data_IF_993127770530
#
_entry.id   IF_993127770530
#
_cell.length_a   1.000
_cell.length_b   1.000
_cell.length_c   1.000
_cell.angle_alpha   90.00
_cell.angle_beta   90.00
_cell.angle_gamma   90.00
#
_symmetry.space_group_name_H-M   'P 1'
#
loop_
_entity.id
_entity.type
_entity.pdbx_description
1 polymer ?
#
# COMPACT_ATOMS: atom_id res chain seq x y z
N UNK A 1 -9.82 55.47 3.85
CA UNK A 1 -8.89 54.20 3.67
C UNK A 1 -8.92 53.43 4.40
N UNK A 2 -8.71 52.85 5.72
CA UNK A 2 -9.18 51.18 6.56
C UNK A 2 -10.36 51.28 6.65
N UNK A 3 -11.67 51.81 6.43
CA UNK A 3 -12.96 51.21 6.00
C UNK A 3 -12.82 49.95 4.73
N UNK A 4 -12.61 50.78 3.18
CA UNK A 4 -12.41 49.78 2.18
C UNK A 4 -11.78 48.71 2.49
N UNK A 5 -10.14 48.95 2.80
CA UNK A 5 -9.44 47.69 3.34
C UNK A 5 -9.97 46.77 3.89
N UNK A 6 -10.97 47.14 5.45
CA UNK A 6 -11.58 45.98 6.36
C UNK A 6 -13.02 45.77 5.62
N UNK A 7 -13.51 46.56 4.75
CA UNK A 7 -14.69 45.53 3.57
C UNK A 7 -13.85 44.38 2.95
N UNK A 8 -13.26 44.96 1.92
CA UNK A 8 -12.14 43.55 1.49
C UNK A 8 -11.74 43.29 1.92
N UNK A 9 -10.65 42.63 2.94
CA UNK A 9 -10.27 41.57 3.76
C UNK A 9 -11.94 40.91 4.36
N UNK A 10 -12.82 41.36 4.40
CA UNK A 10 -14.19 40.39 5.47
C UNK A 10 -14.38 39.94 3.85
N UNK A 11 -14.69 40.52 2.56
CA UNK A 11 -15.69 39.63 1.60
C UNK A 11 -14.33 38.51 1.35
N UNK A 12 -13.03 38.65 1.17
CA UNK A 12 -12.42 37.65 1.20
C UNK A 12 -12.48 36.45 2.24
N UNK A 13 -12.80 36.79 3.07
CA UNK A 13 -12.55 35.76 4.31
C UNK A 13 -14.04 34.70 4.35
N UNK A 14 -14.84 35.83 3.91
CA UNK A 14 -16.42 35.38 3.16
C UNK A 14 -16.26 34.37 2.38
N UNK A 15 -15.64 34.57 1.32
CA UNK A 15 -15.29 34.02 -0.23
C UNK A 15 -14.28 32.72 0.09
N UNK A 16 -13.58 32.44 1.08
CA UNK A 16 -12.57 31.94 1.46
C UNK A 16 -13.52 30.42 2.01
N UNK A 17 -14.61 31.18 3.49
CA UNK A 17 -15.05 30.30 4.06
C UNK A 17 -16.33 29.16 3.16
N UNK A 18 -16.68 30.41 1.78
CA UNK A 18 -17.81 29.38 1.30
C UNK A 18 -16.92 28.63 0.25
N UNK A 19 -15.81 28.95 -0.08
CA UNK A 19 -15.01 28.25 -0.94
C UNK A 19 -14.16 26.88 -0.35
N UNK A 20 -14.06 26.83 1.55
CA UNK A 20 -13.70 25.73 1.87
C UNK A 20 -15.17 25.05 2.44
N UNK A 21 -16.19 25.30 2.20
CA UNK A 21 -17.13 24.60 2.43
C UNK A 21 -17.75 23.97 1.47
N UNK A 22 -17.68 24.67 0.22
CA UNK A 22 -18.34 23.92 -1.20
C UNK A 22 -16.80 22.63 -1.03
N UNK A 23 -15.83 22.84 -1.35
CA UNK A 23 -14.74 21.91 -1.50
C UNK A 23 -15.24 20.97 -0.28
N UNK A 24 -15.47 20.66 1.34
CA UNK A 24 -15.87 19.97 2.05
C UNK A 24 -16.74 19.34 1.76
N UNK A 25 -18.16 20.02 1.17
CA UNK A 25 -19.35 19.18 0.88
C UNK A 25 -19.22 18.36 -0.62
N UNK A 26 -18.09 19.00 -1.43
CA UNK A 26 -17.76 18.22 -2.72
C UNK A 26 -17.36 16.93 -2.12
N UNK A 27 -16.18 16.91 -1.37
CA UNK A 27 -15.29 16.08 -0.47
C UNK A 27 -16.18 14.57 0.10
N UNK A 28 -17.46 15.51 0.78
CA UNK A 28 -18.05 14.25 1.45
C UNK A 28 -19.61 13.57 0.49
N UNK A 29 -19.63 14.64 -0.98
CA UNK A 29 -20.97 14.08 -1.39
C UNK A 29 -20.41 13.14 -2.64
N UNK A 30 -19.00 13.67 -3.20
CA UNK A 30 -18.32 12.78 -3.75
C UNK A 30 -18.05 11.37 -2.87
N UNK A 31 -18.14 10.87 -1.81
CA UNK A 31 -17.16 10.39 -1.41
C UNK A 31 -18.16 8.91 -1.88
N UNK A 32 -17.62 8.68 -2.92
CA UNK A 32 -18.61 7.14 -3.30
C UNK A 32 -17.69 5.95 -2.14
N UNK A 33 -18.99 5.63 -2.16
CA UNK A 33 -17.83 4.03 -1.91
C UNK A 33 -17.35 3.12 -2.60
N UNK A 34 -16.00 3.14 -2.85
CA UNK A 34 -15.25 2.20 -3.60
C UNK A 34 -16.16 0.84 -3.21
N UNK A 35 -16.35 0.80 -4.52
CA UNK A 35 -17.15 -0.69 -4.94
C UNK A 35 -15.55 -1.70 -4.58
N UNK A 36 -15.20 -2.21 -3.57
CA UNK A 36 -14.16 -2.73 -3.22
C UNK A 36 -14.64 -4.45 -3.68
N UNK A 37 -16.35 -4.83 -4.34
CA UNK A 37 -16.80 -6.26 -4.75
C UNK A 37 -15.93 -6.63 -5.60
N UNK A 38 -15.01 -7.44 -5.18
CA UNK A 38 -14.60 -8.42 -5.68
C UNK A 38 -15.61 -9.22 -6.96
N UNK A 39 -15.11 -9.19 -8.09
CA UNK A 39 -15.61 -10.17 -8.87
C UNK A 39 -15.46 -11.14 -8.75
N UNK A 40 -16.59 -12.12 -9.29
CA UNK A 40 -16.51 -13.42 -8.97
C UNK A 40 -14.98 -14.35 -9.47
N UNK A 41 -14.47 -13.66 -10.77
CA UNK A 41 -13.56 -14.12 -11.34
C UNK A 41 -12.13 -14.03 -10.61
N UNK A 42 -12.28 -12.24 -9.70
CA UNK A 42 -11.61 -12.34 -8.75
C UNK A 42 -11.01 -13.30 -7.58
N UNK A 43 -12.47 -14.16 -7.36
CA UNK A 43 -12.12 -14.72 -6.25
C UNK A 43 -11.35 -15.84 -6.10
N UNK A 44 -10.67 -16.58 -7.36
CA UNK A 44 -10.07 -17.66 -7.28
C UNK A 44 -8.74 -17.76 -7.77
N UNK A 45 -7.70 -18.57 -7.55
CA UNK A 45 -6.47 -19.20 -8.35
C UNK A 45 -6.23 -20.37 -8.90
N UNK A 46 -5.68 -20.38 -9.78
CA UNK A 46 -5.20 -21.61 -10.91
C UNK A 46 -4.08 -22.02 -9.94
N UNK A 47 -4.50 -23.79 -9.70
CA UNK A 47 -3.13 -24.59 -9.57
C UNK A 47 -1.89 -24.62 -10.98
N UNK A 48 -1.10 -25.18 -10.76
CA UNK A 48 -0.43 -25.89 -11.97
C UNK A 48 -1.34 -26.70 -12.89
N UNK A 49 -2.10 -27.27 -12.35
CA UNK A 49 -3.08 -28.18 -13.50
C UNK A 49 -3.95 -27.47 -13.95
N UNK A 50 -4.08 -25.92 -13.61
CA UNK A 50 -5.48 -24.99 -14.41
C UNK A 50 -6.44 -25.49 -13.44
N UNK A 51 -6.52 -25.86 -12.21
CA UNK A 51 -7.84 -25.91 -11.26
C UNK A 51 -7.85 -24.88 -10.52
N UNK A 52 -9.20 -24.49 -10.76
CA UNK A 52 -9.80 -23.04 -10.23
C UNK A 52 -9.97 -23.33 -8.55
N UNK A 53 -9.52 -22.63 -7.81
CA UNK A 53 -9.21 -22.90 -5.83
C UNK A 53 -9.64 -21.50 -5.60
N UNK A 54 -10.53 -21.53 -4.87
CA UNK A 54 -10.91 -20.25 -4.03
C UNK A 54 -9.83 -19.59 -3.11
N UNK A 55 -9.62 -18.61 -3.20
CA UNK A 55 -8.64 -17.50 -2.28
C UNK A 55 -9.31 -18.15 -0.48
N UNK A 56 -8.46 -18.16 0.04
CA UNK A 56 -8.47 -18.10 1.65
C UNK A 56 -8.87 -16.48 1.69
N UNK A 57 -9.27 -16.40 3.68
CA UNK A 57 -9.88 -14.96 3.79
C UNK A 57 -8.49 -14.50 4.93
N UNK A 58 -8.10 -13.50 4.67
CA UNK A 58 -7.00 -12.90 5.69
C UNK A 58 -7.77 -13.08 7.22
N UNK A 59 -9.13 -12.81 6.86
CA UNK A 59 -10.15 -13.39 8.61
C UNK A 59 -10.04 -14.87 8.56
N UNK A 60 -9.42 -15.63 8.17
CA UNK A 60 -9.21 -17.26 8.55
C UNK A 60 -8.29 -17.12 9.42
N UNK A 61 -8.08 -18.40 10.13
CA UNK A 61 -6.78 -18.55 10.48
C UNK A 61 -5.54 -19.01 10.14
N UNK A 62 -4.39 -18.12 10.29
CA UNK A 62 -3.11 -18.11 9.77
C UNK A 62 -2.85 -19.53 9.29
N UNK A 63 -2.07 -20.04 8.02
CA UNK A 63 -1.69 -21.47 7.84
C UNK A 63 -0.20 -20.87 7.41
N UNK A 64 0.49 -20.07 7.12
CA UNK A 64 1.38 -19.80 7.02
C UNK A 64 2.18 -18.66 7.80
N UNK A 65 3.50 -18.79 8.39
CA UNK A 65 3.96 -17.96 8.76
C UNK A 65 4.24 -16.16 8.41
N UNK A 66 4.40 -16.39 6.74
CA UNK A 66 4.64 -15.21 5.79
C UNK A 66 3.63 -15.38 4.65
N UNK A 67 3.06 -14.03 4.35
CA UNK A 67 2.46 -13.99 2.92
C UNK A 67 3.02 -12.90 2.29
N UNK A 68 4.04 -12.77 0.79
CA UNK A 68 4.25 -11.62 0.44
C UNK A 68 3.73 -10.89 -0.30
N UNK A 69 2.88 -10.35 -0.84
CA UNK A 69 1.78 -9.47 -1.61
C UNK A 69 2.26 -8.67 -2.43
N UNK A 70 2.18 -8.97 -4.05
CA UNK A 70 3.09 -8.27 -4.98
C UNK A 70 2.44 -7.78 -5.88
N UNK A 71 2.02 -6.16 -6.07
CA UNK A 71 1.00 -5.95 -6.97
C UNK A 71 1.53 -5.72 -7.89
N UNK A 72 1.68 -6.41 -9.07
CA UNK A 72 1.79 -5.75 -10.46
C UNK A 72 1.27 -5.29 -11.86
N UNK A 73 1.67 -4.63 -12.35
CA UNK A 73 0.76 -3.92 -13.64
C UNK A 73 1.99 -3.69 -14.73
N UNK A 74 1.75 -4.29 -15.73
CA UNK A 74 3.15 -4.34 -16.97
C UNK A 74 3.94 -4.63 -16.48
N UNK A 75 4.58 -5.95 -15.59
CA UNK A 75 5.73 -6.46 -15.02
C UNK A 75 6.38 -7.24 -16.04
N UNK A 76 6.27 -7.55 -16.82
CA UNK A 76 6.94 -8.75 -17.53
C UNK A 76 8.66 -9.20 -17.83
N UNK A 77 9.05 -7.77 -17.19
CA UNK A 77 10.54 -7.51 -17.46
C UNK A 77 11.21 -7.40 -16.18
N UNK A 78 10.00 -6.83 -15.29
CA UNK A 78 10.72 -6.82 -13.72
C UNK A 78 10.21 -7.85 -12.82
N UNK A 79 9.11 -8.54 -12.78
CA UNK A 79 8.75 -9.49 -12.03
C UNK A 79 9.78 -10.51 -12.32
N UNK A 80 10.57 -11.02 -12.84
CA UNK A 80 11.35 -12.22 -12.82
C UNK A 80 12.54 -11.84 -12.04
N UNK A 81 13.13 -11.09 -12.29
CA UNK A 81 14.15 -10.53 -11.42
C UNK A 81 13.64 -10.40 -10.12
N UNK A 82 12.86 -9.66 -9.95
CA UNK A 82 12.19 -9.64 -7.95
C UNK A 82 11.94 -11.11 -7.63
N UNK A 83 11.60 -11.71 -8.84
CA UNK A 83 10.92 -12.75 -7.91
C UNK A 83 11.82 -14.22 -7.62
N UNK A 84 13.19 -14.00 -8.82
CA UNK A 84 14.63 -14.96 -8.39
C UNK A 84 14.92 -14.47 -6.95
N UNK A 85 15.09 -13.16 -6.60
CA UNK A 85 15.72 -12.77 -5.55
C UNK A 85 15.00 -13.27 -4.30
N UNK A 86 13.54 -12.78 -4.19
CA UNK A 86 12.62 -13.13 -3.35
C UNK A 86 12.55 -14.90 -3.18
N UNK A 87 12.53 -15.40 -4.24
CA UNK A 87 12.36 -16.99 -4.08
C UNK A 87 13.68 -17.58 -3.47
N UNK A 88 14.58 -16.97 -3.79
CA UNK A 88 15.84 -17.81 -3.17
C UNK A 88 16.14 -17.69 -2.20
N UNK A 89 15.83 -16.32 -1.21
CA UNK A 89 15.66 -16.33 -0.04
C UNK A 89 15.17 -16.52 0.76
N UNK A 90 13.65 -16.74 0.53
CA UNK A 90 12.55 -17.55 1.45
C UNK A 90 12.92 -18.62 1.20
N UNK A 91 13.12 -19.72 0.11
CA UNK A 91 13.37 -21.29 0.11
C UNK A 91 14.62 -21.24 0.53
N UNK A 92 15.41 -20.08 1.17
CA UNK A 92 16.58 -20.92 1.74
C UNK A 92 16.51 -20.21 3.42
N UNK A 93 15.63 -19.47 3.67
CA UNK A 93 14.76 -19.13 5.29
C UNK A 93 14.05 -20.53 5.59
N UNK A 94 13.53 -21.08 4.43
CA UNK A 94 12.65 -22.51 5.47
C UNK A 94 13.24 -23.62 4.76
N UNK A 95 14.65 -23.55 4.62
CA UNK A 95 15.86 -24.55 4.25
C UNK A 95 16.30 -24.25 5.84
N UNK A 96 16.71 -23.27 6.50
CA UNK A 96 17.35 -22.87 7.53
C UNK A 96 16.34 -23.22 8.59
N UNK A 97 15.23 -23.02 8.57
CA UNK A 97 14.54 -23.08 9.67
C UNK A 97 13.12 -23.83 9.41
N UNK A 98 12.80 -25.24 8.82
CA UNK A 98 11.21 -25.84 8.29
C UNK A 98 10.04 -25.55 9.14
N UNK A 99 9.69 -24.59 10.18
CA UNK A 99 8.66 -24.28 10.80
C UNK A 99 8.51 -23.13 9.73
N UNK A 100 9.50 -22.09 9.35
CA UNK A 100 9.01 -21.18 8.63
C UNK A 100 8.33 -21.44 7.22
N UNK A 101 7.11 -20.86 7.31
CA UNK A 101 6.51 -21.75 5.56
C UNK A 101 5.73 -19.62 5.50
N UNK A 102 5.87 -20.11 4.08
CA UNK A 102 5.41 -18.64 3.74
C UNK A 102 4.36 -18.65 2.22
N UNK A 103 4.54 -17.90 1.32
CA UNK A 103 3.27 -18.25 0.29
C UNK A 103 3.59 -16.41 -0.20
N UNK A 104 3.72 -16.71 -1.97
CA UNK A 104 4.00 -14.76 -2.36
C UNK A 104 2.17 -15.20 -3.29
N UNK A 105 1.38 -14.16 -2.98
CA UNK A 105 0.84 -13.93 -3.95
C UNK A 105 0.77 -12.65 -4.60
N UNK A 106 0.95 -12.68 -5.92
CA UNK A 106 1.24 -12.20 -7.32
C UNK A 106 -0.10 -11.62 -7.60
N UNK A 107 -0.06 -9.91 -7.38
CA UNK A 107 -1.37 -9.75 -7.89
C UNK A 107 -1.16 -8.64 -9.04
N UNK A 108 -1.78 -9.47 -10.53
CA UNK A 108 -1.80 -8.79 -11.89
C UNK A 108 -3.02 -7.80 -12.15
N UNK A 109 -2.53 -6.33 -11.68
CA UNK A 109 -3.72 -5.38 -11.82
C UNK A 109 -4.03 -5.27 -13.56
N UNK A 110 -4.72 -6.10 -14.45
CA UNK A 110 -5.42 -6.51 -14.97
C UNK A 110 -4.25 -5.84 -16.31
N UNK A 111 -2.97 -6.62 -16.74
CA UNK A 111 -1.59 -6.23 -16.77
C UNK A 111 -2.44 -6.61 -18.79
N UNK A 112 -1.53 -5.36 -19.54
CA UNK A 112 -1.35 -6.12 -21.10
C UNK A 112 -0.52 -6.67 -21.55
N UNK A 113 0.46 -7.05 -20.94
CA UNK A 113 1.74 -7.69 -21.35
C UNK A 113 1.74 -8.95 -21.04
N UNK A 114 2.90 -9.71 -20.63
CA UNK A 114 2.50 -11.45 -20.55
C UNK A 114 2.95 -11.44 -18.73
N UNK A 115 2.32 -10.42 -18.12
CA UNK A 115 2.71 -10.48 -16.63
C UNK A 115 2.40 -11.56 -16.23
N UNK A 116 0.69 -11.82 -16.28
CA UNK A 116 -0.02 -13.17 -15.99
C UNK A 116 0.99 -14.49 -16.18
N UNK A 117 1.25 -14.35 -17.38
CA UNK A 117 1.80 -15.46 -17.81
C UNK A 117 2.91 -15.72 -17.37
N UNK A 118 3.97 -14.55 -17.10
CA UNK A 118 5.59 -15.06 -16.15
C UNK A 118 4.91 -15.01 -14.70
N UNK A 119 3.67 -14.77 -14.30
CA UNK A 119 3.57 -15.18 -12.92
C UNK A 119 2.82 -16.60 -12.77
N UNK A 120 2.41 -16.87 -13.51
CA UNK A 120 1.94 -18.28 -13.50
C UNK A 120 2.83 -19.29 -13.93
N UNK A 121 4.23 -18.96 -14.52
CA UNK A 121 5.30 -19.53 -14.78
C UNK A 121 5.73 -20.08 -13.03
N UNK A 122 5.74 -19.18 -12.41
CA UNK A 122 6.52 -19.56 -11.31
C UNK A 122 5.12 -20.20 -10.01
N UNK A 123 3.67 -20.67 -10.44
CA UNK A 123 2.83 -21.26 -9.54
C UNK A 123 3.57 -22.24 -10.41
N UNK A 124 3.43 -22.73 -11.57
CA UNK A 124 4.19 -23.93 -12.02
C UNK A 124 5.37 -24.40 -11.60
N UNK A 125 6.64 -23.68 -11.43
CA UNK A 125 7.76 -23.89 -10.75
C UNK A 125 7.73 -24.49 -9.00
N UNK A 126 7.33 -23.79 -8.20
CA UNK A 126 7.13 -23.74 -6.98
C UNK A 126 5.89 -24.41 -6.37
N UNK A 127 4.55 -24.63 -7.15
CA UNK A 127 3.23 -25.39 -6.87
C UNK A 127 2.91 -24.29 -6.12
N UNK A 128 1.22 -24.36 -6.45
CA UNK A 128 0.24 -23.46 -6.03
C UNK A 128 -0.16 -22.94 -4.30
N UNK A 129 0.89 -24.03 -3.87
CA UNK A 129 0.90 -23.92 -2.17
C UNK A 129 2.12 -22.54 -2.12
N UNK A 130 3.15 -22.33 -2.68
CA UNK A 130 4.33 -21.03 -2.41
C UNK A 130 3.71 -20.16 -2.91
N UNK A 131 3.28 -20.21 -4.41
CA UNK A 131 2.83 -18.88 -5.46
C UNK A 131 1.70 -19.44 -5.88
N UNK A 132 0.57 -18.26 -5.64
CA UNK A 132 -0.57 -17.77 -6.29
C UNK A 132 -0.31 -16.68 -6.89
N UNK A 133 -1.44 -16.59 -8.24
CA UNK A 133 -1.83 -15.36 -9.18
C UNK A 133 -3.30 -14.93 -8.92
N UNK A 134 -3.15 -13.91 -8.42
CA UNK A 134 -4.71 -13.20 -8.19
C UNK A 134 -4.61 -11.75 -9.56
N UNK A 135 -5.70 -12.60 -10.56
CA UNK A 135 -5.58 -11.34 -11.82
C UNK A 135 -6.87 -10.76 -11.63
N UNK A 136 -6.91 -9.20 -11.60
CA UNK A 136 -8.21 -8.60 -11.44
C UNK A 136 -8.79 -8.38 -13.08
N UNK A 137 -9.71 -8.10 -12.85
CA UNK A 137 -10.87 -8.13 -14.33
C UNK A 137 -10.39 -7.02 -15.25
N UNK A 138 -10.05 -5.45 -14.66
CA UNK A 138 -9.25 -4.63 -15.29
C UNK A 138 -8.35 -3.89 -13.98
N UNK A 139 -7.31 -2.96 -14.80
CA UNK A 139 -6.63 -1.57 -13.90
C UNK A 139 -7.23 -1.12 -13.06
N UNK A 140 -7.60 -0.89 -11.47
CA UNK A 140 -7.88 -0.54 -10.80
C UNK A 140 -6.76 0.10 -9.85
N UNK A 141 -5.66 -0.20 -9.64
CA UNK A 141 -4.43 0.69 -9.29
C UNK A 141 -3.60 -0.08 -8.13
N UNK A 142 -2.24 0.22 -7.62
CA UNK A 142 -1.63 -0.22 -6.62
C UNK A 142 -2.46 -0.73 -5.61
N UNK A 143 -2.97 0.24 -5.03
CA UNK A 143 -4.20 0.32 -3.92
C UNK A 143 -4.67 -0.78 -3.85
N UNK A 144 -5.83 -0.87 -4.80
CA UNK A 144 -6.54 -2.19 -4.96
C UNK A 144 -6.08 -3.50 -5.25
N UNK A 145 -4.66 -3.61 -6.17
CA UNK A 145 -3.82 -5.37 -6.19
C UNK A 145 -2.95 -5.28 -4.70
N UNK A 146 -2.89 -4.41 -4.04
CA UNK A 146 -2.40 -4.73 -2.46
C UNK A 146 -3.36 -5.16 -1.71
N UNK A 147 -4.70 -4.40 -1.72
CA UNK A 147 -5.86 -4.90 -0.83
C UNK A 147 -6.08 -5.95 -1.07
N UNK A 148 -6.82 -6.41 -2.28
CA UNK A 148 -6.95 -7.75 -2.90
C UNK A 148 -6.15 -9.02 -2.41
N UNK A 149 -5.23 -8.46 -2.70
CA UNK A 149 -3.68 -9.47 -2.51
C UNK A 149 -3.81 -9.89 -0.64
N UNK A 150 -3.99 -8.84 -0.14
CA UNK A 150 -4.00 -8.75 1.31
C UNK A 150 -4.83 -9.71 1.96
N UNK A 151 -6.16 -9.16 1.45
CA UNK A 151 -7.42 -9.98 2.28
C UNK A 151 -7.15 -11.61 1.43
N UNK A 152 -6.88 -11.84 0.57
CA UNK A 152 -6.50 -13.53 -0.39
C UNK A 152 -5.61 -13.80 1.08
N UNK A 153 -4.58 -13.83 1.81
CA UNK A 153 -4.02 -14.25 2.31
C UNK A 153 -3.48 -14.88 3.28
N UNK A 154 -3.23 -15.74 3.97
CA UNK A 154 -2.82 -17.13 4.80
C UNK A 154 -1.79 -16.83 5.80
N UNK A 155 -1.06 -15.53 6.04
CA UNK A 155 -0.08 -15.41 6.60
C UNK A 155 -0.42 -14.68 7.90
N UNK A 156 0.15 -15.08 9.14
CA UNK A 156 0.51 -14.56 10.33
C UNK A 156 0.88 -12.96 10.32
N UNK A 157 1.70 -13.13 9.12
CA UNK A 157 2.28 -12.01 8.79
C UNK A 157 2.48 -11.62 7.20
N UNK A 158 2.22 -10.45 6.61
CA UNK A 158 1.83 -9.88 5.80
C UNK A 158 2.58 -9.20 5.35
N UNK A 159 3.89 -9.29 4.38
CA UNK A 159 4.69 -8.49 3.57
C UNK A 159 3.85 -8.06 2.09
N UNK A 160 3.94 -6.33 2.10
CA UNK A 160 3.78 -5.92 1.02
C UNK A 160 5.00 -5.53 0.28
N UNK A 161 5.19 -6.22 -0.97
CA UNK A 161 6.51 -5.71 -1.69
C UNK A 161 6.48 -5.42 -3.33
N UNK A 162 7.07 -4.18 -3.58
CA UNK A 162 7.03 -4.15 -5.04
C UNK A 162 7.65 -5.12 -6.25
N UNK A 163 7.01 -5.24 -7.22
CA UNK A 163 7.23 -5.87 -8.34
C UNK A 163 8.24 -6.37 -8.64
N UNK A 164 9.26 -4.49 -8.82
CA UNK A 164 10.10 -4.19 -9.45
C UNK A 164 11.78 -4.31 -9.01
N UNK A 165 11.99 -5.16 -7.76
CA UNK A 165 12.89 -5.58 -7.15
C UNK A 165 13.50 -4.37 -6.62
N UNK A 166 13.50 -3.48 -6.64
CA UNK A 166 14.14 -1.88 -6.06
C UNK A 166 14.35 -2.49 -4.11
N UNK A 167 13.72 -2.85 -3.68
CA UNK A 167 14.04 -3.69 -1.91
C UNK A 167 14.41 -5.17 -2.52
N UNK A 168 15.61 -5.11 -1.50
CA UNK A 168 15.84 -5.91 -1.50
C UNK A 168 15.05 -7.39 -0.02
N UNK A 169 15.29 -8.67 -0.56
CA UNK A 169 14.45 -9.59 0.72
C UNK A 169 14.88 -9.44 1.81
N UNK A 170 16.95 -9.71 1.30
CA UNK A 170 17.46 -9.69 2.64
C UNK A 170 16.50 -8.58 3.96
N UNK A 171 16.45 -7.39 3.83
CA UNK A 171 15.68 -6.75 4.74
C UNK A 171 14.59 -6.57 5.27
N UNK A 172 13.60 -8.55 5.11
CA UNK A 172 12.79 -8.67 5.99
C UNK A 172 12.80 -8.78 7.48
N UNK A 173 14.27 -9.13 7.68
CA UNK A 173 15.15 -9.38 8.51
C UNK A 173 15.03 -7.97 9.31
N UNK A 174 15.31 -6.92 8.89
CA UNK A 174 15.23 -5.29 9.61
C UNK A 174 13.67 -5.08 9.71
N UNK A 175 12.34 -5.73 9.01
CA UNK A 175 11.56 -5.31 9.45
C UNK A 175 10.58 -6.18 10.24
N UNK A 176 11.06 -7.00 10.02
CA UNK A 176 10.72 -7.94 11.01
C UNK A 176 10.98 -7.20 12.70
N UNK A 177 12.21 -7.16 12.62
CA UNK A 177 13.14 -6.39 13.89
C UNK A 177 12.32 -5.40 14.25
N UNK A 178 12.02 -4.70 13.66
CA UNK A 178 11.08 -3.52 13.56
C UNK A 178 9.84 -3.46 14.00
N UNK A 179 9.13 -4.50 13.83
CA UNK A 179 7.95 -5.04 14.37
C UNK A 179 8.01 -5.61 15.57
N UNK A 180 8.86 -5.99 16.01
CA UNK A 180 9.16 -7.12 17.76
C UNK A 180 9.51 -6.06 18.57
N UNK A 181 10.58 -4.79 17.90
CA UNK A 181 10.79 -3.90 18.65
C UNK A 181 9.46 -2.98 19.53
N UNK A 182 7.90 -2.91 18.25
CA UNK A 182 6.89 -2.39 18.93
C UNK A 182 6.31 -3.27 19.65
N UNK A 183 5.88 -2.59 20.98
CA UNK A 183 4.62 -3.13 21.73
C UNK A 183 3.28 -3.21 20.99
N UNK A 184 3.13 -4.64 20.51
CA UNK A 184 1.91 -4.83 19.74
C UNK A 184 0.15 -4.23 20.47
N UNK A 185 0.39 -3.20 20.01
CA UNK A 185 -0.67 -2.44 21.03
C UNK A 185 -1.73 -1.34 19.72
N UNK A 186 -3.05 -1.36 20.25
CA UNK A 186 -4.22 -2.38 20.75
C UNK A 186 -4.55 -3.89 19.65
N UNK A 187 -4.56 -4.60 20.62
CA UNK A 187 -4.93 -6.09 19.77
C UNK A 187 -4.43 -6.43 19.46
N UNK A 188 -2.90 -6.40 19.52
CA UNK A 188 -1.60 -7.44 19.12
C UNK A 188 -1.23 -6.78 17.60
N UNK A 189 -1.84 -5.18 16.92
CA UNK A 189 -1.39 -4.78 15.99
C UNK A 189 -0.46 -4.15 16.03
N UNK A 190 0.84 -4.15 14.71
CA UNK A 190 1.94 -3.27 14.59
C UNK A 190 2.13 -3.81 12.79
N UNK A 191 2.34 -2.02 12.47
CA UNK A 191 3.27 -2.39 11.37
C UNK A 191 4.94 -1.41 10.90
N UNK A 192 5.80 -2.58 10.16
CA UNK A 192 6.79 -1.95 10.10
C UNK A 192 7.08 -1.53 8.37
N UNK A 193 7.54 -0.13 8.48
CA UNK A 193 7.54 0.09 6.81
C UNK A 193 9.30 0.56 6.90
N UNK A 194 9.06 0.10 5.84
CA UNK A 194 10.94 0.37 5.63
C UNK A 194 10.89 1.67 5.14
N UNK A 195 12.14 2.48 5.02
CA UNK A 195 12.34 4.11 4.35
C UNK A 195 13.65 3.86 3.94
N UNK A 196 12.73 5.08 2.44
CA UNK A 196 14.34 5.16 1.84
C UNK A 196 14.96 6.52 2.16
N UNK A 197 14.44 7.27 3.19
CA UNK A 197 14.73 8.27 4.03
C UNK A 197 16.07 8.90 3.77
N UNK A 198 16.76 8.08 4.09
CA UNK A 198 18.11 7.86 4.67
C UNK A 198 18.77 8.14 3.34
N UNK A 199 18.00 7.76 1.93
CA UNK A 199 19.29 8.30 1.03
C UNK A 199 18.43 9.37 -0.02
N UNK A 200 17.45 10.47 1.05
CA UNK A 200 17.01 11.48 0.29
C UNK A 200 17.83 12.00 0.18
N UNK A 201 19.00 12.56 1.03
CA UNK A 201 20.26 13.76 0.86
C UNK A 201 20.97 13.05 -0.73
N UNK A 202 21.32 11.98 -1.17
CA UNK A 202 22.21 11.90 -1.66
C UNK A 202 21.45 12.02 -3.45
N UNK A 203 19.95 11.55 -3.28
CA UNK A 203 18.86 12.22 -4.44
C UNK A 203 18.44 13.42 -4.61
N UNK A 204 18.56 14.30 -3.71
CA UNK A 204 18.32 15.75 -3.83
C UNK A 204 19.42 16.52 -4.22
N UNK A 205 20.72 15.76 -4.06
CA UNK A 205 22.29 16.53 -4.97
C UNK A 205 22.41 16.40 -6.12
N UNK A 206 21.42 15.39 -6.92
CA UNK A 206 21.18 14.99 -8.40
C UNK A 206 19.89 15.21 -9.08
N UNK A 207 19.42 15.68 -8.24
CA UNK A 207 17.84 15.99 -8.77
C UNK A 207 17.69 17.61 -9.22
N UNK A 208 16.34 17.95 -10.13
CA UNK A 208 16.71 19.31 -10.74
C UNK A 208 15.70 20.22 -9.44
N UNK A 209 16.01 21.66 -9.38
CA UNK A 209 15.57 22.41 -8.40
C UNK A 209 13.39 22.04 -8.19
N UNK A 210 12.94 22.09 -9.37
CA UNK A 210 11.70 21.70 -9.57
C UNK A 210 11.23 20.24 -8.76
N UNK A 211 11.90 19.26 -9.07
CA UNK A 211 11.62 17.90 -8.56
C UNK A 211 11.70 18.40 -7.10
N UNK A 212 12.46 18.64 -6.28
CA UNK A 212 13.20 18.83 -5.13
C UNK A 212 11.51 19.45 -4.21
N UNK A 213 11.21 21.27 -4.92
CA UNK A 213 10.24 21.38 -4.57
C UNK A 213 9.04 21.40 -4.20
N UNK A 214 9.17 19.72 -5.86
CA UNK A 214 7.23 19.29 -5.44
C UNK A 214 7.71 18.00 -4.52
N UNK A 215 9.09 17.66 -4.33
CA UNK A 215 8.92 16.45 -3.07
C UNK A 215 8.25 17.21 -1.84
N UNK A 216 8.99 18.06 -1.62
CA UNK A 216 9.16 18.67 -0.55
C UNK A 216 7.83 19.23 -0.20
N UNK A 217 6.83 20.12 -1.11
CA UNK A 217 5.56 20.25 -0.75
C UNK A 217 4.74 19.06 -0.74
N UNK A 218 5.05 17.77 -1.55
CA UNK A 218 4.44 16.53 -1.22
C UNK A 218 4.64 16.21 0.34
N UNK A 219 5.76 16.25 1.17
CA UNK A 219 6.06 15.77 2.44
C UNK A 219 5.60 17.42 3.09
N UNK A 220 5.08 17.71 3.28
CA UNK A 220 4.60 19.03 3.59
C UNK A 220 2.55 18.68 3.75
N UNK A 221 2.20 18.23 2.36
CA UNK A 221 0.67 17.89 2.84
C UNK A 221 0.61 16.67 3.52
N UNK A 222 1.44 15.61 2.94
CA UNK A 222 1.08 14.57 4.13
C UNK A 222 1.05 14.64 5.25
N UNK A 223 2.02 15.32 5.55
CA UNK A 223 2.03 15.97 7.06
C UNK A 223 1.34 16.46 7.53
N UNK A 224 0.63 17.96 6.46
CA UNK A 224 -0.57 18.34 6.92
C UNK A 224 -1.65 17.90 7.42
N UNK A 225 -2.40 17.22 6.12
CA UNK A 225 -3.55 16.59 6.01
C UNK A 225 -3.35 15.02 6.54
N UNK A 226 -2.68 14.48 6.85
CA UNK A 226 -2.70 12.53 6.85
C UNK A 226 -1.94 12.20 7.99
N UNK A 227 -0.76 11.91 7.73
CA UNK A 227 0.36 11.38 8.55
C UNK A 227 1.57 11.96 9.11
N UNK A 228 1.52 11.71 10.41
CA UNK A 228 2.86 12.78 10.95
C UNK A 228 3.70 11.54 11.89
N UNK A 229 4.89 11.90 11.78
CA UNK A 229 6.05 11.05 12.43
C UNK A 229 6.38 9.78 11.18
N UNK A 230 5.92 9.63 9.97
CA UNK A 230 6.75 8.60 9.60
C UNK A 230 7.36 9.89 7.94
N UNK A 231 8.50 9.76 7.73
CA UNK A 231 8.84 10.34 6.77
C UNK A 231 9.35 9.45 5.38
N UNK A 232 8.68 8.08 5.21
CA UNK A 232 8.83 7.12 3.68
C UNK A 232 7.59 6.29 4.08
N UNK A 233 6.42 7.64 3.83
CA UNK A 233 4.92 6.68 3.91
C UNK A 233 4.71 5.91 2.36
N UNK A 234 5.41 5.83 1.26
CA UNK A 234 5.20 5.21 0.11
C UNK A 234 5.85 4.18 -0.18
N UNK A 235 7.32 3.88 0.50
CA UNK A 235 7.74 2.68 0.57
C UNK A 235 6.87 1.78 0.28
N UNK A 236 7.09 1.31 -1.28
CA UNK A 236 6.13 -0.64 -1.38
C UNK A 236 6.47 -1.64 0.11
N UNK A 237 7.59 -1.52 0.67
CA UNK A 237 7.95 -2.42 1.56
C UNK A 237 7.74 -2.75 2.75
N UNK A 238 6.35 -2.85 3.46
CA UNK A 238 5.75 -3.05 4.49
C UNK A 238 5.44 -4.09 5.22
N UNK A 239 5.46 -4.20 6.10
CA UNK A 239 5.34 -5.67 7.19
C UNK A 239 3.99 -4.98 8.40
N UNK A 240 3.54 -6.20 7.67
CA UNK A 240 2.30 -6.27 9.20
C UNK A 240 1.81 -7.39 9.87
N UNK A 241 1.41 -7.44 10.67
CA UNK A 241 1.04 -8.10 12.10
C UNK A 241 -0.48 -8.12 10.94
N UNK A 242 -1.52 -9.65 11.18
CA UNK A 242 -2.50 -10.38 9.94
C UNK A 242 -3.50 -9.48 10.51
N UNK A 243 -3.66 -8.98 12.09
CA UNK A 243 -4.72 -8.11 12.37
C UNK A 243 -4.59 -6.63 12.15
N UNK A 244 -3.29 -6.26 12.27
CA UNK A 244 -3.24 -4.57 11.76
C UNK A 244 -3.73 -4.99 10.01
N UNK A 245 -2.94 -5.72 9.69
CA UNK A 245 -3.30 -5.77 7.94
C UNK A 245 -4.64 -6.07 7.84
N UNK A 246 -5.78 -6.78 8.20
CA UNK A 246 -7.16 -7.15 8.20
C UNK A 246 -7.98 -5.28 8.57
N UNK A 247 -7.43 -5.04 9.62
CA UNK A 247 -8.17 -3.88 10.29
C UNK A 247 -7.89 -2.92 8.98
N UNK A 248 -6.51 -2.40 8.70
CA UNK A 248 -6.40 -1.33 7.72
C UNK A 248 -6.86 -1.71 6.54
N UNK A 249 -6.92 -2.65 5.53
CA UNK A 249 -6.67 -2.79 4.36
C UNK A 249 -8.73 -3.06 4.29
N UNK A 250 -9.36 -3.41 5.36
CA UNK A 250 -10.48 -3.41 5.37
C UNK A 250 -11.51 -1.88 5.29
N UNK A 251 -10.39 -1.13 5.71
CA UNK A 251 -10.91 0.21 5.91
C UNK A 251 -10.43 1.43 4.85
N UNK A 252 -10.17 0.74 3.74
CA UNK A 252 -9.44 1.79 2.46
C UNK A 252 -10.08 1.76 1.92
N UNK A 253 -10.38 3.10 1.01
CA UNK A 253 -10.90 3.71 0.29
C UNK A 253 -9.86 4.12 -1.04
N UNK A 254 -8.72 4.37 -0.66
CA UNK A 254 -8.09 4.90 -2.31
C UNK A 254 -7.62 3.40 -2.76
N UNK A 255 -7.78 3.62 -4.13
CA UNK A 255 -7.23 2.46 -5.33
C UNK A 255 -5.69 2.59 -5.66
N UNK A 256 -5.32 3.64 -6.15
CA UNK A 256 -4.15 4.05 -7.13
C UNK A 256 -2.81 4.91 -5.52
N UNK A 257 -2.48 5.76 -6.29
CA UNK A 257 -0.62 5.87 -5.48
C UNK A 257 -0.95 6.85 -4.38
N UNK A 258 -1.91 7.29 -3.64
CA UNK A 258 -2.32 7.75 -2.52
C UNK A 258 -2.50 6.33 -1.13
N UNK A 259 -3.14 5.47 -1.54
CA UNK A 259 -3.23 3.91 -0.75
C UNK A 259 -2.35 4.17 0.06
N UNK A 260 -1.04 4.52 -0.05
CA UNK A 260 -0.28 4.09 1.55
C UNK A 260 -0.11 5.33 2.65
N UNK A 261 -0.45 6.37 1.48
CA UNK A 261 -0.86 8.08 2.90
C UNK A 261 -2.21 7.06 3.79
N UNK A 262 -3.33 6.59 3.32
CA UNK A 262 -4.19 6.48 3.51
C UNK A 262 -4.19 5.46 4.36
N UNK A 263 -3.88 4.37 4.12
CA UNK A 263 -2.97 3.21 5.16
C UNK A 263 -2.55 3.67 6.19
N UNK A 264 -1.39 4.38 6.21
CA UNK A 264 -0.94 4.77 7.39
C UNK A 264 -1.59 6.16 8.46
N UNK A 265 -2.67 6.87 7.56
CA UNK A 265 -3.62 7.52 7.96
C UNK A 265 -4.40 7.20 9.20
N UNK A 266 -5.36 5.74 8.36
CA UNK A 266 -5.91 4.64 9.39
C UNK A 266 -5.15 3.97 10.45
N UNK A 267 -4.11 3.73 10.11
CA UNK A 267 -3.27 2.97 11.17
C UNK A 267 -3.28 4.16 12.07
N UNK A 268 -2.51 5.48 12.20
CA UNK A 268 -3.06 6.32 13.28
C UNK A 268 -4.42 6.46 14.03
N UNK A 269 -5.68 6.53 12.76
CA UNK A 269 -6.73 6.48 13.92
C UNK A 269 -6.89 5.33 14.64
N UNK A 270 -6.32 4.27 14.25
CA UNK A 270 -6.51 2.75 15.07
C UNK A 270 -5.42 2.92 16.33
N UNK A 271 -4.68 3.57 16.54
CA UNK A 271 -3.47 3.99 16.93
C UNK A 271 -2.28 2.94 16.95
N UNK A 272 -2.23 2.19 15.97
CA UNK A 272 -1.57 1.38 15.60
C UNK A 272 0.09 1.14 15.82
N UNK A 273 0.78 0.87 16.32
CA UNK A 273 2.58 1.34 16.69
C UNK A 273 2.83 1.30 15.02
N UNK A 274 3.72 1.86 14.26
CA UNK A 274 4.35 1.84 13.60
C UNK A 274 5.94 2.34 13.43
N UNK A 275 6.69 1.00 13.11
CA UNK A 275 8.22 1.56 13.39
C UNK A 275 8.65 1.97 11.58
N UNK A 276 9.49 2.63 11.78
CA UNK A 276 10.56 3.41 10.07
C UNK A 276 11.87 2.91 9.71
N UNK A 277 11.72 1.78 9.27
CA UNK A 277 13.27 1.00 9.20
C UNK A 277 13.85 1.47 7.75
N UNK A 278 15.06 1.85 7.59
CA UNK A 278 16.16 2.05 6.54
C UNK A 278 16.16 0.43 6.10
N UNK A 279 15.66 0.88 4.74
CA UNK A 279 15.84 -0.66 3.78
C UNK A 279 16.84 -0.07 2.67
N UNK A 280 17.96 -1.06 2.29
CA UNK A 280 18.27 -1.28 0.98
C UNK A 280 17.28 -0.97 -0.13
N UNK A 281 17.71 0.17 -0.72
CA UNK A 281 16.57 0.65 -2.44
C UNK A 281 17.74 0.90 -3.08
N UNK A 282 17.46 0.68 -4.07
CA UNK A 282 18.19 0.81 -5.33
C UNK A 282 16.69 1.25 -6.74
N UNK A 283 17.66 2.82 -7.39
CA UNK A 283 16.71 2.58 -8.85
C UNK A 283 16.56 1.97 -9.66
N UNK A 284 15.42 1.57 -9.96
CA UNK A 284 14.86 0.40 -11.26
C UNK A 284 15.19 1.31 -12.41
N UNK A 285 15.71 1.24 -13.46
CA UNK A 285 15.63 1.44 -14.63
C UNK A 285 14.15 1.18 -15.40
N UNK A 286 13.27 2.56 -16.36
CA UNK A 286 12.11 2.15 -16.69
C UNK A 286 11.01 2.10 -15.75
N UNK A 287 11.31 2.70 -14.42
CA UNK A 287 10.19 3.62 -13.41
C UNK A 287 9.29 4.52 -14.32
N UNK A 288 8.04 4.77 -14.67
CA UNK A 288 7.03 5.76 -15.06
C UNK A 288 7.38 7.27 -14.24
N UNK A 289 7.79 8.11 -15.33
CA UNK A 289 8.09 9.40 -14.74
C UNK A 289 6.64 9.44 -14.25
N UNK A 290 6.12 10.02 -13.29
CA UNK A 290 4.94 9.96 -12.67
C UNK A 290 4.03 11.66 -13.63
N UNK A 291 3.25 11.26 -14.62
CA UNK A 291 2.94 12.64 -15.27
C UNK A 291 2.06 13.65 -13.82
N UNK A 292 2.49 14.98 -14.27
CA UNK A 292 2.35 16.06 -13.95
C UNK A 292 0.58 16.01 -13.11
N UNK A 293 -0.15 15.49 -13.95
CA UNK A 293 -1.60 15.24 -13.59
C UNK A 293 -1.81 14.23 -12.23
N UNK A 294 -0.86 13.13 -12.12
CA UNK A 294 -0.80 11.70 -11.63
C UNK A 294 -0.27 12.91 -10.14
N UNK A 295 0.70 14.02 -10.16
CA UNK A 295 1.25 14.56 -8.85
C UNK A 295 -0.01 15.61 -8.35
N UNK A 296 -1.17 16.04 -9.36
CA UNK A 296 -2.03 16.82 -9.19
C UNK A 296 -3.51 15.89 -7.90
N UNK A 297 -3.18 15.04 -8.97
CA UNK A 297 -4.52 13.43 -8.29
C UNK A 297 -3.99 13.44 -7.01
N UNK A 298 -2.68 13.02 -6.67
CA UNK A 298 -2.30 12.62 -5.18
C UNK A 298 -2.33 13.72 -4.28
N UNK A 299 -2.19 15.31 -5.00
CA UNK A 299 -2.41 16.05 -3.62
C UNK A 299 -3.68 16.18 -3.46
N UNK A 300 -4.59 16.28 -4.80
CA UNK A 300 -6.05 16.20 -4.28
C UNK A 300 -7.16 14.95 -3.33
N UNK A 301 -5.90 13.86 -3.63
CA UNK A 301 -6.38 12.69 -2.34
C UNK A 301 -6.25 12.84 -1.10
N UNK A 302 -4.64 13.44 -0.86
CA UNK A 302 -4.66 13.78 0.05
C UNK A 302 -5.28 14.36 1.09
N UNK A 303 -6.08 15.87 0.74
CA UNK A 303 -6.86 16.68 1.34
C UNK A 303 -8.27 15.70 1.19
N UNK A 304 -8.21 15.18 -0.04
CA UNK A 304 -10.04 14.32 0.42
C UNK A 304 -9.68 13.10 1.08
N UNK A 305 -8.84 12.63 1.57
CA UNK A 305 -8.34 11.79 2.59
C UNK A 305 -9.07 12.54 3.94
N UNK A 306 -8.82 13.66 4.18
CA UNK A 306 -8.74 14.39 5.57
C UNK A 306 -9.91 14.70 5.79
N UNK A 307 -10.62 15.14 4.54
CA UNK A 307 -12.02 15.79 4.26
C UNK A 307 -13.17 14.75 4.98
N UNK A 308 -12.66 13.42 3.73
CA UNK A 308 -13.97 12.40 4.39
C UNK A 308 -13.70 11.55 5.65
N UNK A 309 -12.22 11.43 5.72
CA UNK A 309 -12.87 11.00 7.38
C UNK A 309 -13.12 11.83 8.35
N UNK A 310 -12.60 13.33 8.09
CA UNK A 310 -13.03 14.29 9.17
C UNK A 310 -15.00 14.04 9.23
N UNK A 311 -15.55 14.04 7.80
CA UNK A 311 -16.87 14.46 8.05
C UNK A 311 -17.55 12.96 7.99
N UNK A 312 -17.04 11.95 8.31
CA UNK A 312 -17.39 10.81 8.44
C UNK A 312 -17.91 10.15 7.11
N UNK A 313 -17.97 11.06 6.07
CA UNK A 313 -18.32 10.13 4.72
C UNK A 313 -17.14 8.93 4.40
N UNK A 314 -16.13 8.79 5.00
CA UNK A 314 -15.68 7.72 5.30
C UNK A 314 -15.25 7.29 6.55
N UNK A 315 -15.99 5.50 7.00
CA UNK A 315 -15.63 5.29 8.46
C UNK A 315 -14.85 4.11 7.97
N UNK A 316 -14.47 3.81 9.54
CA UNK A 316 -12.82 2.83 9.45
C UNK A 316 -14.17 1.69 9.97
N UNK A 317 -13.80 0.39 9.24
CA UNK A 317 -14.77 -0.85 9.71
C UNK A 317 -14.68 -1.34 10.99
N UNK A 318 -16.09 -1.58 11.21
CA UNK A 318 -16.09 -1.82 13.03
C UNK A 318 -15.27 -3.06 13.47
N UNK A 319 -14.90 -3.52 14.42
CA UNK A 319 -14.01 -4.92 15.03
C UNK A 319 -15.63 -5.82 15.06
N UNK A 320 -15.17 -6.49 13.87
CA UNK A 320 -16.00 -7.96 13.87
C UNK A 320 -15.69 -8.44 15.43
N UNK A 321 -16.77 -8.92 15.97
CA UNK A 321 -16.82 -9.40 17.17
C UNK A 321 -16.41 -10.92 16.57
N UNK A 322 -15.39 -11.56 16.49
CA UNK A 322 -15.18 -13.02 16.35
C UNK A 322 -16.18 -13.70 17.32
N UNK A 323 -17.23 -14.42 16.87
CA UNK A 323 -18.11 -15.44 17.42
C UNK A 323 -17.19 -16.50 18.44
#
# INVERSE_FOLDING_TARGET
>A
MDVCLCAVLQALLVLAVLALALVVLIAHVSAGMVNQTSRDQERYFLTPGGEKNPFPSLSDPHSRELSVVVPSYNEEFRLPVMMEEAMAYLEKRQKENPSFTYEVIIVDDGSRDRTTEVALGYTKKYGADKVRVLTLVKNRGKGAAVHMGTLSSRGRLVLMADADGATKFADIEKVEAGLRNLSPKPENMAISCGSRAHLEKESVAQRSLFRTFLMYGFHFLVWFFCVKGIKDTQCGFKLFTREAALRTFSSLHVERWAFDVELLYVAQRLKIPVAEVAVNWTEIEGSKLVPFWSWLQMGKDLVFIRLRYITGAWRLEPLRKTQ
#
